data_IF_820091113973
#
_entry.id   IF_820091113973
#
_cell.length_a   1.000
_cell.length_b   1.000
_cell.length_c   1.000
_cell.angle_alpha   90.00
_cell.angle_beta   90.00
_cell.angle_gamma   90.00
#
_symmetry.space_group_name_H-M   'P 1'
#
loop_
_entity.id
_entity.type
_entity.pdbx_description
1 polymer ?
#
# COMPACT_ATOMS: atom_id res chain seq x y z
N UNK A 1 41.59 -39.64 22.80
CA UNK A 1 40.69 -40.33 24.25
C UNK A 1 39.29 -40.90 23.59
N UNK A 2 39.29 -42.54 23.39
CA UNK A 2 38.13 -42.86 22.93
C UNK A 2 37.13 -42.69 23.94
N UNK A 3 35.70 -43.28 23.63
CA UNK A 3 34.57 -43.02 24.31
C UNK A 3 34.28 -43.86 24.41
N UNK A 4 33.12 -44.08 25.40
CA UNK A 4 32.40 -45.34 26.14
C UNK A 4 31.01 -45.95 25.43
N UNK A 5 31.14 -47.08 25.25
CA UNK A 5 29.89 -47.95 24.65
C UNK A 5 28.72 -48.51 25.46
N UNK A 6 27.72 -48.14 25.35
CA UNK A 6 26.15 -49.33 25.33
C UNK A 6 26.02 -49.80 26.17
N UNK A 7 24.90 -49.57 26.97
CA UNK A 7 24.00 -51.36 27.29
C UNK A 7 22.83 -50.82 27.31
N UNK A 8 22.18 -51.56 26.53
CA UNK A 8 20.64 -52.13 26.04
C UNK A 8 19.90 -52.88 27.23
N UNK A 9 18.95 -52.84 27.45
CA UNK A 9 17.61 -53.70 28.11
C UNK A 9 16.83 -53.39 27.84
N UNK A 10 15.44 -53.87 27.18
CA UNK A 10 14.34 -53.87 26.86
C UNK A 10 13.50 -54.49 28.03
N UNK A 11 12.56 -54.14 27.46
CA UNK A 11 10.84 -55.16 27.76
C UNK A 11 9.83 -54.35 27.25
N UNK A 12 9.22 -55.46 25.86
CA UNK A 12 8.13 -55.30 25.38
C UNK A 12 7.18 -55.78 26.45
N UNK A 13 6.17 -54.98 26.37
CA UNK A 13 4.65 -55.48 26.45
C UNK A 13 3.84 -54.71 25.28
N UNK A 14 2.95 -55.59 25.07
CA UNK A 14 2.06 -55.76 23.68
C UNK A 14 0.82 -55.18 24.79
N UNK A 15 -0.09 -54.67 24.10
CA UNK A 15 -1.47 -54.85 23.86
C UNK A 15 -2.20 -54.35 22.93
N UNK A 16 -3.27 -55.55 22.85
CA UNK A 16 -4.12 -55.81 21.72
C UNK A 16 -4.90 -55.23 21.59
N UNK A 17 -5.12 -55.08 20.16
CA UNK A 17 -6.67 -54.56 18.99
C UNK A 17 -7.58 -55.09 19.40
N UNK A 18 -8.42 -54.16 19.48
CA UNK A 18 -9.88 -54.68 19.67
C UNK A 18 -10.86 -53.29 19.25
N UNK A 19 -11.16 -53.09 17.80
CA UNK A 19 -12.26 -53.33 17.87
C UNK A 19 -12.84 -52.25 16.76
N UNK A 20 -13.16 -52.44 15.84
CA UNK A 20 -14.29 -51.36 14.91
C UNK A 20 -15.45 -50.34 15.17
N UNK A 21 -15.69 -49.71 14.24
CA UNK A 21 -16.80 -49.24 13.60
C UNK A 21 -16.99 -47.62 14.64
N UNK A 22 -17.43 -46.78 13.61
CA UNK A 22 -18.39 -46.45 12.39
C UNK A 22 -18.11 -45.24 11.81
N UNK A 23 -18.23 -45.32 10.78
CA UNK A 23 -17.73 -44.44 9.91
C UNK A 23 -19.64 -43.41 9.95
N UNK A 24 -19.82 -42.34 10.82
CA UNK A 24 -20.79 -41.40 10.43
C UNK A 24 -21.11 -40.38 9.09
N UNK A 25 -21.76 -40.71 8.91
CA UNK A 25 -22.41 -39.67 6.89
C UNK A 25 -22.16 -37.98 7.45
N UNK A 26 -21.93 -37.51 6.66
CA UNK A 26 -22.50 -36.41 6.56
C UNK A 26 -23.87 -35.81 6.32
N UNK A 27 -24.63 -35.11 7.22
CA UNK A 27 -25.85 -34.86 7.09
C UNK A 27 -26.05 -34.02 6.36
N UNK A 28 -26.52 -34.39 5.41
CA UNK A 28 -27.20 -33.25 4.62
C UNK A 28 -28.34 -32.14 5.26
N UNK A 29 -28.44 -31.04 5.61
CA UNK A 29 -29.60 -30.52 5.71
C UNK A 29 -30.39 -30.00 4.54
N UNK A 30 -31.65 -30.79 4.47
CA UNK A 30 -32.45 -30.18 3.50
C UNK A 30 -33.27 -29.25 4.76
N UNK A 31 -33.46 -28.34 4.00
CA UNK A 31 -34.17 -27.19 4.53
C UNK A 31 -35.61 -27.16 4.01
N UNK A 32 -36.72 -27.61 4.53
CA UNK A 32 -38.09 -27.51 4.46
C UNK A 32 -38.47 -26.40 3.91
N UNK A 33 -39.53 -27.04 2.38
CA UNK A 33 -40.08 -25.97 1.71
C UNK A 33 -40.74 -24.94 2.53
N UNK A 34 -40.96 -23.83 1.63
CA UNK A 34 -41.94 -22.30 2.53
C UNK A 34 -43.43 -22.89 2.40
N UNK A 35 -43.89 -22.26 3.59
CA UNK A 35 -45.53 -22.99 3.83
C UNK A 35 -46.06 -21.67 3.12
N UNK A 36 -46.73 -22.12 2.36
CA UNK A 36 -48.09 -20.83 1.63
C UNK A 36 -48.66 -20.46 2.56
N UNK A 37 -48.31 -18.80 2.52
CA UNK A 37 -49.22 -17.69 3.34
C UNK A 37 -50.44 -17.55 2.30
N UNK A 38 -51.73 -17.55 2.76
CA UNK A 38 -52.90 -17.30 2.38
C UNK A 38 -53.38 -16.27 1.46
N UNK A 39 -53.79 -16.17 0.43
CA UNK A 39 -54.44 -15.34 -0.24
C UNK A 39 -55.21 -14.19 0.38
N UNK A 40 -53.89 -13.17 -0.15
CA UNK A 40 -54.77 -11.47 0.27
C UNK A 40 -54.47 -10.92 -1.06
N UNK A 41 -55.69 -10.06 -1.58
CA UNK A 41 -56.12 -9.54 -2.42
C UNK A 41 -55.15 -8.86 -3.55
N UNK A 42 -54.60 -9.08 -4.44
CA UNK A 42 -53.82 -8.02 -5.03
C UNK A 42 -54.85 -7.03 -5.44
N UNK A 43 -54.75 -5.65 -5.00
CA UNK A 43 -55.11 -4.63 -5.95
C UNK A 43 -54.49 -4.31 -7.38
N UNK A 44 -55.70 -4.07 -8.58
CA UNK A 44 -54.91 -3.68 -9.44
C UNK A 44 -54.01 -2.77 -9.64
N UNK A 45 -52.74 -2.36 -9.61
CA UNK A 45 -52.53 -0.99 -10.00
C UNK A 45 -52.39 -0.43 -11.41
N UNK A 46 -53.83 0.14 -11.68
CA UNK A 46 -54.13 0.58 -12.82
C UNK A 46 -52.42 1.40 -13.50
N UNK A 47 -52.56 1.20 -15.04
CA UNK A 47 -51.33 1.97 -15.04
C UNK A 47 -51.85 3.23 -15.66
N UNK A 48 -50.59 4.27 -15.06
CA UNK A 48 -50.75 5.66 -15.62
C UNK A 48 -50.94 6.05 -17.20
N UNK A 49 -52.02 7.29 -16.99
CA UNK A 49 -52.53 7.70 -18.64
C UNK A 49 -51.11 7.66 -19.70
N UNK A 50 -51.46 7.71 -21.10
CA UNK A 50 -50.21 7.95 -22.13
C UNK A 50 -50.56 9.76 -22.44
N UNK A 51 -49.62 10.69 -21.25
CA UNK A 51 -49.37 11.65 -21.66
C UNK A 51 -47.86 12.61 -20.91
N UNK A 52 -46.93 11.23 -21.75
CA UNK A 52 -45.89 12.66 -22.54
C UNK A 52 -44.63 11.74 -23.41
N UNK A 53 -45.42 11.78 -24.66
CA UNK A 53 -44.55 12.11 -25.86
C UNK A 53 -43.88 13.14 -26.31
N UNK A 54 -43.44 13.71 -25.34
CA UNK A 54 -42.48 14.89 -26.15
C UNK A 54 -41.28 14.12 -27.11
N UNK A 55 -42.02 14.50 -28.66
CA UNK A 55 -40.73 14.24 -29.68
C UNK A 55 -39.48 14.77 -29.10
N UNK A 56 -38.37 14.01 -29.28
CA UNK A 56 -37.38 14.37 -29.18
C UNK A 56 -36.67 13.91 -30.84
N UNK A 57 -36.94 15.09 -31.30
CA UNK A 57 -36.34 15.85 -32.13
C UNK A 57 -34.90 14.98 -32.64
N UNK A 58 -34.55 13.88 -33.60
CA UNK A 58 -33.28 13.14 -33.54
C UNK A 58 -32.43 14.42 -34.16
N UNK A 59 -31.01 14.67 -33.81
CA UNK A 59 -29.98 15.30 -34.04
C UNK A 59 -29.69 14.62 -35.63
N UNK A 60 -29.58 15.66 -36.59
CA UNK A 60 -29.05 15.38 -37.79
C UNK A 60 -27.29 15.44 -37.07
N UNK A 61 -27.36 14.29 -38.18
CA UNK A 61 -25.63 13.36 -38.42
C UNK A 61 -25.38 11.99 -37.56
N UNK A 62 -25.52 11.01 -38.24
CA UNK A 62 -25.18 10.06 -38.04
C UNK A 62 -23.39 10.49 -38.75
N UNK A 63 -22.74 10.94 -37.72
CA UNK A 63 -21.26 10.40 -37.55
C UNK A 63 -21.56 9.05 -37.02
N UNK A 64 -20.87 8.25 -38.00
CA UNK A 64 -20.42 6.88 -38.23
C UNK A 64 -19.33 7.12 -36.74
N UNK A 65 -20.11 7.00 -35.32
CA UNK A 65 -19.10 6.43 -34.43
C UNK A 65 -18.98 4.69 -34.66
N UNK A 66 -18.00 5.22 -35.68
CA UNK A 66 -17.18 3.81 -35.56
C UNK A 66 -16.36 3.33 -34.41
N UNK A 67 -17.22 2.42 -33.36
CA UNK A 67 -16.41 2.25 -32.31
C UNK A 67 -15.10 1.35 -33.03
N UNK A 68 -14.16 2.12 -33.58
CA UNK A 68 -12.76 1.28 -33.75
C UNK A 68 -12.41 0.34 -32.12
N UNK A 69 -13.01 -0.87 -32.26
CA UNK A 69 -12.27 -1.67 -31.70
C UNK A 69 -11.15 -1.95 -31.31
N UNK A 70 -10.83 -1.13 -29.85
CA UNK A 70 -9.17 -0.60 -29.68
C UNK A 70 -8.23 -1.60 -30.36
N UNK A 71 -7.55 -1.13 -30.99
CA UNK A 71 -6.36 -2.04 -31.72
C UNK A 71 -5.73 -2.47 -30.05
N UNK A 72 -5.56 -3.96 -30.00
CA UNK A 72 -5.20 -4.86 -28.46
C UNK A 72 -3.96 -3.27 -28.24
N UNK A 73 -3.79 -2.97 -27.17
CA UNK A 73 -2.62 -2.05 -26.53
C UNK A 73 -1.62 -3.00 -26.04
N UNK A 74 -0.83 -3.83 -26.85
CA UNK A 74 0.21 -4.46 -26.47
C UNK A 74 1.51 -4.17 -26.23
N UNK A 75 1.55 -4.73 -24.40
CA UNK A 75 3.16 -4.18 -23.99
C UNK A 75 3.98 -4.85 -25.25
N UNK A 76 4.80 -3.89 -26.25
CA UNK A 76 6.02 -4.36 -26.69
C UNK A 76 7.28 -4.28 -26.43
N UNK A 77 7.53 -3.72 -25.33
CA UNK A 77 9.30 -3.39 -24.54
C UNK A 77 8.72 -3.12 -23.08
N UNK A 78 9.55 -3.69 -21.83
CA UNK A 78 9.81 -3.98 -20.67
C UNK A 78 10.81 -3.84 -20.50
N UNK A 79 11.47 -2.33 -19.34
CA UNK A 79 12.47 -2.41 -18.76
C UNK A 79 12.70 -1.93 -17.41
N UNK A 80 13.47 -2.02 -16.79
CA UNK A 80 14.00 -1.77 -14.97
C UNK A 80 14.87 -0.89 -15.64
N UNK A 81 14.83 0.47 -14.51
CA UNK A 81 15.83 1.63 -14.33
C UNK A 81 16.26 1.47 -12.63
N UNK A 82 17.21 1.26 -12.18
CA UNK A 82 17.68 1.18 -10.94
C UNK A 82 18.01 3.33 -10.66
N UNK A 83 17.82 3.46 -9.98
CA UNK A 83 18.13 4.79 -9.23
C UNK A 83 18.36 4.89 -8.46
N UNK A 84 19.98 5.87 -7.75
CA UNK A 84 19.93 6.05 -6.02
C UNK A 84 20.29 7.38 -6.36
N UNK A 85 19.70 7.66 -5.12
CA UNK A 85 19.36 9.51 -5.13
C UNK A 85 19.93 9.96 -4.13
N UNK A 86 20.91 10.73 -4.18
CA UNK A 86 21.28 10.90 -2.70
C UNK A 86 20.09 12.16 -2.30
N UNK A 87 19.86 11.98 -0.52
CA UNK A 87 19.17 12.89 0.12
C UNK A 87 19.49 14.16 1.26
N UNK A 88 19.03 14.53 1.88
CA UNK A 88 19.50 15.57 2.78
C UNK A 88 18.54 16.03 3.79
N UNK A 89 18.17 15.19 4.74
CA UNK A 89 17.51 15.19 6.13
C UNK A 89 17.63 16.15 6.83
N UNK A 90 18.28 16.79 7.24
CA UNK A 90 19.00 17.61 8.26
C UNK A 90 19.39 16.67 9.29
N UNK A 91 20.44 17.07 10.62
CA UNK A 91 20.69 16.49 11.50
C UNK A 91 22.07 16.01 10.80
N UNK A 92 22.73 15.03 11.34
CA UNK A 92 24.62 14.01 11.18
C UNK A 92 23.92 12.99 10.61
N UNK A 93 24.12 12.94 9.35
CA UNK A 93 24.29 11.85 8.36
C UNK A 93 25.23 10.50 9.22
N UNK A 94 24.76 9.24 8.58
CA UNK A 94 23.74 8.97 8.21
C UNK A 94 22.51 8.86 9.14
N UNK A 95 21.63 9.10 8.01
CA UNK A 95 20.32 8.85 8.69
C UNK A 95 19.75 6.99 8.62
N UNK A 96 18.49 6.96 9.22
CA UNK A 96 18.23 5.88 10.02
C UNK A 96 16.74 5.71 8.96
N UNK A 97 16.84 4.07 8.19
CA UNK A 97 15.52 4.06 8.21
C UNK A 97 15.63 2.22 8.55
N UNK A 98 14.37 2.18 9.81
CA UNK A 98 14.31 1.21 10.27
C UNK A 98 15.66 0.57 11.44
N UNK A 99 16.78 1.31 11.69
CA UNK A 99 17.53 0.92 11.98
C UNK A 99 18.68 0.70 11.34
N UNK A 100 19.31 0.69 9.96
CA UNK A 100 19.62 0.68 8.84
C UNK A 100 20.36 2.41 8.73
N UNK A 101 21.77 2.42 8.53
CA UNK A 101 22.30 3.93 8.03
C UNK A 101 22.02 4.08 6.25
N UNK A 102 21.27 5.21 5.67
CA UNK A 102 20.88 5.08 5.05
C UNK A 102 21.31 6.79 4.04
N UNK A 103 21.86 7.05 2.83
CA UNK A 103 22.51 8.57 2.23
C UNK A 103 22.21 9.07 1.34
N UNK A 104 21.58 7.31 0.36
CA UNK A 104 21.11 7.85 -0.93
C UNK A 104 18.92 6.54 -0.88
N UNK A 105 18.28 7.17 -1.55
CA UNK A 105 17.43 6.41 -1.76
C UNK A 105 16.78 5.73 -3.09
N UNK A 106 16.68 4.94 -2.93
CA UNK A 106 17.12 3.75 -4.45
C UNK A 106 15.76 3.36 -4.50
N UNK A 107 15.29 3.84 -5.78
CA UNK A 107 14.13 3.99 -6.67
C UNK A 107 14.28 2.63 -7.84
N UNK A 108 13.25 1.89 -8.10
CA UNK A 108 13.28 0.44 -8.86
C UNK A 108 11.95 0.85 -9.38
N UNK A 109 12.38 1.61 -10.93
CA UNK A 109 11.45 1.91 -11.82
C UNK A 109 11.07 0.67 -12.86
N UNK A 110 9.89 0.38 -13.87
CA UNK A 110 9.67 -0.23 -14.54
C UNK A 110 9.02 0.78 -15.37
N UNK A 111 9.24 0.88 -16.68
CA UNK A 111 8.85 1.34 -17.81
C UNK A 111 8.68 0.57 -18.92
N UNK A 112 7.05 0.63 -19.24
CA UNK A 112 6.60 -0.46 -20.16
C UNK A 112 6.49 0.32 -21.06
N UNK A 113 5.95 0.03 -22.36
CA UNK A 113 6.24 1.24 -23.88
C UNK A 113 5.30 0.14 -24.89
N UNK A 114 3.76 0.39 -25.21
CA UNK A 114 3.03 -0.17 -25.97
C UNK A 114 3.38 -0.03 -27.66
N UNK A 115 2.44 -1.10 -28.14
CA UNK A 115 3.08 -0.74 -29.82
C UNK A 115 2.75 0.42 -30.58
N UNK A 116 1.76 1.06 -29.88
CA UNK A 116 1.14 2.45 -30.24
C UNK A 116 2.08 3.22 -29.64
N UNK A 117 3.16 3.26 -28.86
CA UNK A 117 4.37 4.09 -28.35
C UNK A 117 4.10 4.61 -26.93
N UNK A 118 2.81 4.56 -25.98
CA UNK A 118 2.36 4.93 -25.14
C UNK A 118 3.25 4.21 -23.90
N UNK A 119 3.70 4.84 -23.01
CA UNK A 119 5.07 4.66 -22.29
C UNK A 119 3.88 4.68 -20.62
N UNK A 120 4.04 3.58 -19.85
CA UNK A 120 3.69 3.73 -18.30
C UNK A 120 4.77 3.37 -17.80
N UNK A 121 4.39 4.20 -16.19
CA UNK A 121 5.73 3.87 -15.48
C UNK A 121 5.30 3.29 -13.99
N UNK A 122 6.07 2.69 -12.97
CA UNK A 122 5.38 1.75 -12.31
C UNK A 122 6.86 1.91 -11.03
N UNK A 123 6.95 1.74 -10.04
CA UNK A 123 7.49 1.72 -9.23
C UNK A 123 7.93 0.40 -8.23
N UNK A 124 8.71 -0.26 -7.88
CA UNK A 124 8.95 -1.41 -6.98
C UNK A 124 9.53 -0.81 -5.52
N UNK A 125 8.91 -1.05 -4.66
CA UNK A 125 9.60 -0.92 -3.01
C UNK A 125 11.31 -1.47 -3.28
N UNK A 126 11.91 -0.48 -3.15
CA UNK A 126 13.45 -0.95 -3.13
C UNK A 126 14.59 -0.11 -2.37
N UNK A 127 15.50 -0.89 -1.35
CA UNK A 127 16.21 0.05 -0.69
C UNK A 127 18.01 -0.86 -0.81
N UNK A 128 18.86 -0.16 -0.64
CA UNK A 128 19.82 -0.77 -0.65
C UNK A 128 20.24 -1.13 -2.04
N UNK A 129 20.39 -0.93 -2.71
CA UNK A 129 20.40 -1.27 -4.37
C UNK A 129 20.04 -2.31 -4.71
N UNK A 130 18.68 -2.83 -4.63
CA UNK A 130 18.13 -3.98 -4.81
C UNK A 130 18.04 -4.27 -5.92
N UNK A 131 19.57 -4.98 -6.37
CA UNK A 131 20.03 -5.68 -7.24
C UNK A 131 18.95 -7.11 -7.59
N UNK A 132 18.80 -7.65 -6.59
CA UNK A 132 18.37 -9.22 -6.55
C UNK A 132 17.31 -8.80 -7.18
N UNK A 133 16.21 -7.77 -6.78
CA UNK A 133 15.02 -7.68 -7.24
C UNK A 133 15.22 -6.99 -8.91
N UNK A 134 15.72 -6.21 -9.09
CA UNK A 134 15.96 -5.47 -10.39
C UNK A 134 16.11 -7.17 -11.14
N UNK A 135 17.26 -7.88 -11.27
CA UNK A 135 17.06 -9.36 -11.48
C UNK A 135 15.93 -10.07 -11.87
N UNK A 136 15.34 -10.20 -10.74
CA UNK A 136 14.22 -11.02 -10.57
C UNK A 136 13.00 -10.36 -11.52
N UNK A 137 13.13 -9.36 -11.51
CA UNK A 137 12.17 -8.38 -12.47
C UNK A 137 12.44 -8.66 -14.08
N UNK A 138 13.64 -8.38 -14.66
CA UNK A 138 14.18 -8.47 -15.88
C UNK A 138 14.56 -10.02 -16.58
N UNK A 139 14.51 -10.90 -15.65
CA UNK A 139 14.29 -12.57 -15.83
C UNK A 139 12.91 -13.48 -15.70
N UNK A 140 12.13 -12.48 -14.70
CA UNK A 140 11.34 -13.81 -14.70
C UNK A 140 9.74 -13.09 -14.68
N UNK A 141 9.39 -11.73 -14.20
CA UNK A 141 8.61 -11.08 -14.12
C UNK A 141 8.26 -10.24 -15.93
N UNK A 142 8.98 -9.40 -15.93
CA UNK A 142 8.67 -8.44 -17.40
C UNK A 142 8.79 -9.74 -18.87
N UNK A 143 9.42 -10.95 -19.06
CA UNK A 143 9.23 -11.89 -19.75
C UNK A 143 7.78 -11.89 -20.14
N UNK A 144 6.67 -12.37 -18.84
CA UNK A 144 5.47 -12.78 -18.63
C UNK A 144 4.52 -11.98 -19.04
N UNK A 145 5.33 -10.50 -19.52
CA UNK A 145 3.91 -9.51 -19.71
C UNK A 145 4.55 -9.25 -21.29
N UNK A 146 5.15 -9.68 -21.85
CA UNK A 146 5.78 -9.10 -23.47
C UNK A 146 4.61 -9.32 -24.15
N UNK A 147 3.85 -8.63 -25.25
CA UNK A 147 3.11 -8.89 -26.17
C UNK A 147 1.20 -9.14 -25.60
N UNK A 148 1.49 -9.03 -24.32
CA UNK A 148 -0.21 -9.05 -23.69
C UNK A 148 -0.75 -8.19 -23.62
N UNK A 149 -2.03 -7.95 -23.67
CA UNK A 149 -2.73 -6.79 -23.84
C UNK A 149 -2.77 -5.88 -22.26
N UNK A 150 -2.25 -4.61 -22.62
CA UNK A 150 -1.80 -3.76 -20.96
C UNK A 150 -3.01 -3.56 -20.57
N UNK A 151 -4.60 -3.29 -21.25
CA UNK A 151 -5.83 -3.21 -20.73
C UNK A 151 -6.29 -4.41 -19.77
N UNK A 152 -5.95 -5.00 -19.83
CA UNK A 152 -6.16 -6.51 -19.04
C UNK A 152 -5.40 -6.54 -17.90
N UNK A 153 -5.58 -5.56 -16.99
CA UNK A 153 -4.60 -5.33 -15.78
C UNK A 153 -5.02 -6.52 -14.74
N UNK A 154 -6.14 -6.61 -14.41
CA UNK A 154 -6.04 -7.69 -13.04
C UNK A 154 -6.44 -9.32 -13.96
N UNK A 155 -5.68 -9.51 -14.88
CA UNK A 155 -5.92 -10.82 -15.94
C UNK A 155 -4.26 -10.72 -15.85
N UNK A 156 -3.68 -9.98 -15.88
CA UNK A 156 -1.94 -10.01 -16.05
C UNK A 156 -1.53 -10.10 -14.27
N UNK A 157 -2.26 -9.33 -13.16
CA UNK A 157 -1.83 -9.48 -11.72
C UNK A 157 -2.23 -11.00 -11.64
N UNK A 158 -3.33 -11.61 -12.04
CA UNK A 158 -3.72 -12.94 -11.23
C UNK A 158 -2.83 -13.31 -12.06
N UNK A 159 -2.39 -14.03 -13.44
CA UNK A 159 -1.37 -14.56 -14.20
C UNK A 159 0.13 -14.85 -13.73
N UNK A 160 0.67 -13.23 -13.15
CA UNK A 160 1.69 -13.46 -12.80
C UNK A 160 1.66 -13.98 -11.09
N UNK A 161 1.14 -13.13 -10.12
CA UNK A 161 0.69 -14.05 -9.23
C UNK A 161 0.84 -15.68 -8.70
N UNK A 162 -0.72 -16.30 -9.68
CA UNK A 162 -0.49 -17.67 -9.82
C UNK A 162 0.82 -18.64 -10.54
N UNK A 163 1.63 -17.60 -11.50
CA UNK A 163 2.95 -18.51 -12.15
C UNK A 163 3.74 -18.33 -10.96
N UNK A 164 3.84 -17.33 -10.24
CA UNK A 164 5.17 -16.80 -9.33
C UNK A 164 4.58 -17.47 -8.04
N UNK A 165 3.96 -17.81 -7.41
CA UNK A 165 3.57 -17.89 -5.88
C UNK A 165 4.35 -19.20 -5.03
N UNK A 166 5.39 -19.93 -5.94
CA UNK A 166 6.02 -20.13 -5.47
C UNK A 166 7.60 -19.50 -4.95
N UNK A 167 7.45 -18.58 -5.76
CA UNK A 167 8.74 -17.44 -5.30
C UNK A 167 8.58 -16.69 -4.61
N UNK A 168 7.24 -16.24 -4.08
CA UNK A 168 6.87 -15.42 -2.87
C UNK A 168 5.44 -14.88 -2.93
N UNK A 169 4.99 -14.49 -1.96
CA UNK A 169 3.48 -14.13 -2.22
C UNK A 169 3.94 -12.71 -1.12
N UNK A 170 4.87 -12.37 -0.62
CA UNK A 170 5.29 -11.19 0.06
C UNK A 170 6.65 -10.44 -0.42
N UNK A 171 6.86 -9.12 -0.26
CA UNK A 171 8.56 -9.12 -0.47
C UNK A 171 8.84 -9.32 -2.38
N UNK A 172 10.18 -9.64 -2.66
CA UNK A 172 10.70 -9.34 -4.33
C UNK A 172 9.84 -9.44 -5.49
N UNK A 173 8.79 -11.33 -5.05
CA UNK A 173 7.93 -10.96 -6.53
C UNK A 173 6.99 -10.07 -6.42
N UNK A 174 6.01 -9.97 -5.53
CA UNK A 174 5.00 -9.00 -5.14
C UNK A 174 5.17 -7.10 -5.51
N UNK A 175 6.47 -7.13 -5.18
CA UNK A 175 6.98 -5.75 -5.51
C UNK A 175 6.90 -5.79 -6.51
N UNK A 176 7.51 -6.57 -7.57
CA UNK A 176 7.74 -6.44 -9.25
C UNK A 176 6.27 -6.20 -9.58
N UNK A 177 5.32 -7.36 -9.44
CA UNK A 177 4.12 -7.23 -9.44
C UNK A 177 3.13 -5.88 -9.25
N UNK A 178 3.75 -5.68 -8.28
CA UNK A 178 3.26 -3.79 -8.03
C UNK A 178 3.42 -2.72 -8.93
N UNK A 179 4.80 -3.28 -9.14
CA UNK A 179 5.49 -2.32 -10.14
C UNK A 179 5.04 -2.32 -11.50
N UNK A 180 4.47 -3.23 -12.10
CA UNK A 180 3.45 -3.61 -13.51
C UNK A 180 2.50 -3.15 -12.87
N UNK A 181 1.60 -3.25 -11.64
CA UNK A 181 0.53 -2.94 -11.65
C UNK A 181 0.38 -1.47 -12.06
N UNK A 182 1.08 -0.63 -11.24
CA UNK A 182 1.11 1.09 -11.39
C UNK A 182 1.08 0.95 -12.46
N UNK A 183 2.14 0.93 -13.74
CA UNK A 183 2.78 1.15 -14.65
C UNK A 183 1.47 0.93 -16.48
N UNK A 184 0.66 -0.19 -15.67
CA UNK A 184 -0.38 -0.88 -16.30
C UNK A 184 -1.24 -0.07 -16.24
N UNK A 185 -1.83 0.77 -15.06
CA UNK A 185 -2.98 1.37 -14.72
C UNK A 185 -2.46 3.37 -14.97
N UNK A 186 -0.96 3.19 -15.35
CA UNK A 186 -0.30 5.10 -15.78
C UNK A 186 -0.80 4.88 -17.68
N UNK A 187 -0.81 3.32 -17.88
CA UNK A 187 -1.04 2.94 -19.46
C UNK A 187 -2.56 3.29 -20.03
N UNK A 188 -3.22 2.89 -19.10
CA UNK A 188 -4.70 3.18 -19.63
C UNK A 188 -5.35 4.20 -18.93
N UNK A 189 -4.74 5.15 -17.90
CA UNK A 189 -5.28 6.22 -17.93
C UNK A 189 -5.05 7.36 -19.07
N UNK A 190 -3.28 6.92 -19.62
CA UNK A 190 -3.03 7.47 -20.86
C UNK A 190 -3.80 7.32 -22.06
N UNK A 191 -4.29 5.87 -22.44
CA UNK A 191 -5.20 5.65 -23.58
C UNK A 191 -6.69 5.89 -23.15
N UNK A 192 -6.94 6.50 -22.13
CA UNK A 192 -8.13 7.16 -21.99
C UNK A 192 -8.32 8.29 -21.76
N UNK A 193 -7.02 9.15 -21.68
CA UNK A 193 -6.50 10.79 -21.85
C UNK A 193 -7.20 11.07 -20.39
N UNK A 194 -7.18 10.57 -19.44
CA UNK A 194 -7.43 10.68 -17.84
C UNK A 194 -6.83 10.37 -17.06
N UNK A 195 -6.42 11.12 -15.73
CA UNK A 195 -5.76 11.15 -14.50
C UNK A 195 -6.64 10.09 -13.85
N UNK A 196 -5.60 9.50 -13.46
CA UNK A 196 -5.85 8.26 -12.53
C UNK A 196 -7.06 8.19 -11.40
N UNK A 197 -6.93 9.22 -10.76
CA UNK A 197 -8.10 9.57 -9.65
C UNK A 197 -9.27 9.66 -10.34
N UNK A 198 -9.80 9.89 -11.40
CA UNK A 198 -11.02 9.39 -12.03
C UNK A 198 -11.14 8.15 -12.88
N UNK A 199 -10.34 7.66 -13.33
CA UNK A 199 -10.76 6.06 -13.36
C UNK A 199 -10.68 5.30 -12.14
N UNK A 200 -10.59 6.63 -10.88
CA UNK A 200 -11.00 5.83 -9.52
C UNK A 200 -12.28 5.86 -8.68
N UNK A 201 -12.95 6.78 -9.48
CA UNK A 201 -14.58 7.15 -9.57
C UNK A 201 -14.13 8.77 -9.05
N UNK A 202 -12.99 9.68 -9.11
CA UNK A 202 -13.28 11.11 -9.02
C UNK A 202 -12.36 10.92 -7.63
N UNK A 203 -11.80 12.75 -7.50
CA UNK A 203 -11.66 12.84 -6.04
C UNK A 203 -12.32 13.55 -5.28
N UNK A 204 -12.27 13.55 -4.38
CA UNK A 204 -12.58 14.14 -3.11
C UNK A 204 -11.95 15.48 -2.61
N UNK A 205 -10.73 15.39 -3.07
CA UNK A 205 -9.85 16.64 -2.67
C UNK A 205 -8.93 17.18 -3.97
N UNK A 206 -8.84 18.03 -4.39
CA UNK A 206 -7.74 18.59 -5.63
C UNK A 206 -6.59 18.75 -4.86
N UNK A 207 -6.05 18.84 -3.54
CA UNK A 207 -4.80 18.67 -2.93
C UNK A 207 -5.01 17.75 -1.44
N UNK A 208 -3.90 17.35 -0.90
CA UNK A 208 -4.15 16.27 -0.05
C UNK A 208 -3.62 17.58 1.50
N UNK A 209 -3.88 16.76 2.14
CA UNK A 209 -2.52 17.07 3.43
C UNK A 209 -1.77 16.23 3.98
N UNK A 210 -0.61 16.97 4.06
CA UNK A 210 0.63 15.66 4.13
C UNK A 210 1.36 15.92 5.52
N UNK A 211 1.91 14.47 6.10
CA UNK A 211 2.59 14.49 7.12
C UNK A 211 3.83 14.27 6.78
N UNK A 212 4.56 15.41 7.72
CA UNK A 212 6.21 14.86 7.82
C UNK A 212 6.61 13.77 8.08
N UNK A 213 6.90 12.41 7.59
CA UNK A 213 7.74 10.98 7.90
C UNK A 213 9.13 11.86 8.55
N UNK A 214 9.64 11.90 9.53
CA UNK A 214 10.87 12.22 9.91
C UNK A 214 11.95 11.34 9.91
N UNK A 215 13.11 10.70 9.38
CA UNK A 215 13.96 10.08 9.78
C UNK A 215 14.18 9.77 11.27
N UNK A 216 14.88 8.47 11.32
CA UNK A 216 15.14 8.44 12.76
C UNK A 216 16.55 9.42 12.50
N UNK A 217 16.24 9.95 13.71
CA UNK A 217 18.43 10.51 14.56
C UNK A 217 18.84 10.15 15.56
N UNK A 218 18.31 9.16 16.20
CA UNK A 218 19.01 8.67 17.55
C UNK A 218 19.06 9.92 18.51
N UNK A 219 18.92 11.02 18.54
CA UNK A 219 19.57 12.21 19.46
C UNK A 219 18.38 13.15 19.49
N UNK A 220 18.23 13.61 20.34
CA UNK A 220 16.89 14.88 20.63
C UNK A 220 17.06 16.08 20.44
N UNK A 221 18.14 16.66 20.00
CA UNK A 221 18.73 17.93 19.20
C UNK A 221 18.52 17.93 17.80
N UNK A 222 18.80 17.14 17.20
CA UNK A 222 18.68 17.02 15.78
C UNK A 222 16.86 16.60 15.46
N UNK A 223 16.53 16.00 16.39
CA UNK A 223 15.20 15.42 15.60
C UNK A 223 14.05 16.71 16.53
N UNK A 224 14.22 17.18 17.31
CA UNK A 224 13.57 18.55 17.39
C UNK A 224 14.54 19.74 16.59
N UNK A 225 14.82 19.77 16.03
CA UNK A 225 15.18 20.94 14.69
C UNK A 225 14.53 20.21 13.59
N UNK A 226 14.60 18.73 13.25
CA UNK A 226 13.27 18.42 12.20
C UNK A 226 12.11 18.83 12.48
N UNK A 227 11.84 18.83 13.64
CA UNK A 227 10.41 18.33 14.29
C UNK A 227 10.43 19.96 13.75
N UNK A 228 10.88 20.88 14.01
CA UNK A 228 10.70 22.72 13.64
C UNK A 228 11.03 23.06 12.26
N UNK A 229 11.89 22.66 11.94
CA UNK A 229 11.72 22.71 10.29
C UNK A 229 10.45 21.93 9.50
N UNK A 230 9.75 20.98 10.14
CA UNK A 230 8.80 20.10 9.72
C UNK A 230 7.66 21.39 9.91
N UNK A 231 7.62 22.20 11.26
CA UNK A 231 5.95 23.67 11.61
C UNK A 231 6.29 24.43 10.82
N UNK A 232 8.09 25.06 10.76
CA UNK A 232 8.43 26.08 9.92
C UNK A 232 7.84 26.28 7.92
N UNK A 233 7.62 24.93 7.48
CA UNK A 233 7.24 24.30 6.18
C UNK A 233 6.02 24.15 5.89
N UNK A 234 5.03 24.34 7.18
CA UNK A 234 3.42 24.43 7.24
C UNK A 234 2.65 22.95 7.63
N UNK A 235 3.35 22.21 7.83
CA UNK A 235 3.14 20.65 8.75
C UNK A 235 2.35 20.56 9.62
N UNK A 236 1.51 20.05 9.79
CA UNK A 236 0.28 20.11 10.60
C UNK A 236 0.58 18.54 11.16
N UNK A 237 0.84 17.56 10.88
CA UNK A 237 1.08 16.04 11.28
C UNK A 237 2.53 15.47 11.22
N UNK A 238 3.00 15.12 12.32
CA UNK A 238 4.55 15.04 11.68
C UNK A 238 4.94 13.50 12.63
N UNK A 239 5.29 12.07 11.59
CA UNK A 239 5.41 10.90 12.12
C UNK A 239 6.95 10.78 12.80
N UNK A 240 7.34 10.65 13.81
CA UNK A 240 8.77 9.84 14.20
C UNK A 240 8.68 8.87 14.01
N UNK A 241 10.34 8.06 13.85
CA UNK A 241 10.70 6.67 13.67
C UNK A 241 11.40 6.84 15.09
N UNK A 242 11.72 7.37 16.34
CA UNK A 242 12.52 7.51 16.81
C UNK A 242 11.53 6.11 18.26
N UNK A 243 12.51 5.21 18.71
CA UNK A 243 12.12 4.67 19.55
C UNK A 243 12.57 5.16 21.20
N UNK A 244 13.23 5.68 21.47
CA UNK A 244 13.30 6.25 22.92
C UNK A 244 12.46 7.03 23.57
N UNK A 245 12.23 7.22 24.66
CA UNK A 245 10.80 8.19 25.29
C UNK A 245 11.53 8.95 25.27
N UNK A 246 12.52 9.56 25.47
CA UNK A 246 13.21 11.16 25.87
C UNK A 246 13.20 12.00 24.22
N UNK A 247 13.42 11.09 23.56
CA UNK A 247 13.11 11.87 21.74
C UNK A 247 12.12 11.92 21.58
N UNK A 248 10.49 10.60 21.83
CA UNK A 248 9.36 11.04 21.74
C UNK A 248 9.10 12.34 22.06
N UNK A 249 9.13 12.18 23.93
CA UNK A 249 8.68 13.34 24.60
C UNK A 249 9.06 14.69 24.23
N UNK A 250 10.27 14.95 23.88
CA UNK A 250 11.17 16.04 22.81
C UNK A 250 10.59 16.64 21.39
N UNK A 251 9.98 15.89 20.78
CA UNK A 251 9.21 16.14 19.53
C UNK A 251 7.93 16.25 20.09
N UNK A 252 7.24 15.81 20.79
CA UNK A 252 6.02 16.23 20.96
C UNK A 252 6.13 17.24 21.66
N UNK A 253 6.85 17.77 22.79
CA UNK A 253 7.13 18.82 23.22
C UNK A 253 7.53 19.91 22.21
N UNK A 254 8.39 20.00 21.55
CA UNK A 254 8.80 20.73 20.36
C UNK A 254 7.44 21.11 19.22
N UNK A 255 6.73 20.42 19.25
CA UNK A 255 5.72 20.77 18.29
C UNK A 255 4.29 21.63 19.22
N UNK A 256 4.38 22.04 20.49
CA UNK A 256 3.87 22.69 21.53
C UNK A 256 2.18 22.93 20.56
N UNK A 257 1.81 21.59 20.60
CA UNK A 257 0.20 22.11 19.78
C UNK A 257 -0.32 22.14 18.91
N UNK A 258 1.06 22.44 17.59
CA UNK A 258 1.25 22.85 16.58
C UNK A 258 0.62 22.15 15.43
N UNK A 259 1.20 20.54 15.62
CA UNK A 259 1.17 19.46 14.88
C UNK A 259 0.42 18.05 15.62
N UNK A 260 -0.03 17.24 15.22
CA UNK A 260 -0.54 16.16 15.32
C UNK A 260 1.04 15.15 15.58
N UNK A 261 1.46 14.30 16.42
CA UNK A 261 2.48 13.31 16.78
C UNK A 261 2.17 12.03 16.41
N UNK A 262 2.71 11.17 15.44
CA UNK A 262 2.52 10.04 15.06
C UNK A 262 3.66 9.39 15.61
N UNK A 263 3.85 7.95 16.15
CA UNK A 263 5.40 7.17 16.09
C UNK A 263 4.98 5.60 15.21
N UNK A 264 6.31 5.72 14.58
CA UNK A 264 6.28 4.41 13.98
C UNK A 264 7.45 4.07 14.28
N UNK A 265 7.47 2.48 14.91
CA UNK A 265 8.74 2.40 15.86
C UNK A 265 9.18 1.24 15.36
N UNK A 266 8.79 0.42 13.87
CA UNK A 266 9.02 -0.23 13.44
C UNK A 266 9.16 -1.72 13.65
N UNK A 267 8.42 -2.18 14.44
CA UNK A 267 8.38 -3.54 15.35
C UNK A 267 9.30 -3.50 16.19
N UNK A 268 9.90 -2.92 16.86
CA UNK A 268 10.70 -3.10 17.91
C UNK A 268 10.82 -4.05 19.02
N UNK A 269 9.57 -4.60 19.50
CA UNK A 269 9.63 -4.71 21.01
C UNK A 269 8.46 -6.35 20.89
N UNK A 270 8.28 -6.88 21.88
CA UNK A 270 7.59 -8.01 21.81
C UNK A 270 6.65 -7.38 22.52
N UNK A 271 5.11 -8.19 22.76
CA UNK A 271 4.20 -7.69 22.79
C UNK A 271 4.00 -7.47 24.32
N UNK A 272 4.60 -7.74 24.77
CA UNK A 272 4.70 -7.16 27.13
C UNK A 272 5.54 -5.98 26.59
N UNK A 273 6.67 -6.02 26.03
CA UNK A 273 7.19 -4.59 26.19
C UNK A 273 6.74 -3.70 25.32
N UNK A 274 5.49 -3.79 24.63
CA UNK A 274 4.94 -2.97 23.30
C UNK A 274 3.83 -2.32 24.43
N UNK A 275 3.66 -2.84 24.88
CA UNK A 275 2.32 -2.58 25.88
C UNK A 275 2.69 -1.96 27.60
N UNK A 276 3.77 -2.44 27.57
CA UNK A 276 4.99 -1.35 28.95
C UNK A 276 4.98 0.19 28.15
N UNK A 277 5.51 0.17 27.00
CA UNK A 277 5.88 0.98 26.37
C UNK A 277 4.92 2.24 25.99
N UNK A 278 3.47 1.39 25.29
CA UNK A 278 2.53 2.58 25.64
C UNK A 278 1.58 2.82 26.69
N UNK A 279 2.01 2.15 27.99
CA UNK A 279 1.45 2.49 28.90
C UNK A 279 2.28 3.80 29.66
N UNK A 280 3.65 3.90 28.99
CA UNK A 280 4.68 4.58 29.47
C UNK A 280 4.50 6.02 28.56
N UNK A 281 3.62 5.98 27.50
CA UNK A 281 3.35 7.33 26.51
C UNK A 281 2.00 7.77 26.63
N UNK A 282 0.94 6.54 27.74
CA UNK A 282 -0.57 7.42 27.64
C UNK A 282 -0.75 8.51 27.65
N UNK A 283 0.44 9.55 28.22
CA UNK A 283 -0.22 11.20 28.85
C UNK A 283 0.71 11.89 27.52
N UNK A 284 0.77 11.37 26.14
CA UNK A 284 0.81 11.74 24.87
C UNK A 284 -0.16 11.66 24.16
N UNK A 285 -0.89 12.66 23.49
CA UNK A 285 -1.72 12.61 22.70
C UNK A 285 -1.10 12.15 21.41
N UNK A 286 -1.08 10.91 21.04
CA UNK A 286 -0.52 10.42 19.77
C UNK A 286 -1.64 10.82 18.81
N UNK A 287 -1.94 10.94 17.49
CA UNK A 287 -2.41 10.78 16.15
C UNK A 287 -2.89 9.14 16.29
N UNK A 288 -1.38 8.36 16.13
CA UNK A 288 -1.67 6.99 15.98
C UNK A 288 -0.15 6.47 16.79
N UNK A 289 -0.34 5.00 17.28
CA UNK A 289 0.91 4.31 17.67
C UNK A 289 0.87 3.38 16.40
N UNK A 290 1.77 3.48 15.28
CA UNK A 290 2.58 2.44 14.70
C UNK A 290 3.37 1.06 14.73
N UNK A 291 3.26 0.26 13.82
CA UNK A 291 3.38 -1.20 14.51
C UNK A 291 4.52 -1.18 15.86
N UNK A 292 4.04 -1.38 16.71
CA UNK A 292 4.47 -1.38 18.55
C UNK A 292 5.36 -2.93 18.49
N UNK A 293 4.76 -4.05 17.83
CA UNK A 293 4.85 -5.11 17.96
C UNK A 293 5.29 -6.37 16.94
N UNK A 294 6.70 -6.86 17.13
CA UNK A 294 7.16 -7.72 16.54
C UNK A 294 6.75 -9.54 17.39
N UNK A 295 6.44 -10.11 15.91
CA UNK A 295 6.64 -10.07 13.70
C UNK A 295 5.38 -9.59 14.02
N UNK A 296 5.33 -8.43 12.72
CA UNK A 296 4.12 -7.56 11.81
C UNK A 296 3.07 -8.67 11.64
N UNK A 297 3.43 -10.06 11.55
CA UNK A 297 2.69 -10.79 11.61
C UNK A 297 1.52 -11.18 12.71
N UNK A 298 1.72 -11.23 13.71
CA UNK A 298 1.51 -11.21 15.23
C UNK A 298 0.06 -10.45 15.33
N UNK A 299 -1.41 -10.57 14.32
CA UNK A 299 -2.15 -9.67 14.52
C UNK A 299 -2.72 -9.90 16.08
N UNK A 300 -3.26 -11.41 16.66
CA UNK A 300 -3.35 -10.95 17.79
C UNK A 300 -2.93 -10.25 19.02
N UNK A 301 -1.39 -10.49 18.91
CA UNK A 301 -0.69 -9.66 19.90
C UNK A 301 -0.39 -8.06 19.64
N UNK A 302 -0.76 -7.69 18.30
CA UNK A 302 -1.14 -6.30 17.80
C UNK A 302 -2.66 -5.92 18.15
N UNK A 303 -3.75 -6.64 18.50
CA UNK A 303 -4.88 -6.40 18.90
C UNK A 303 -4.98 -6.64 20.37
N UNK A 304 -3.87 -7.22 21.31
CA UNK A 304 -3.57 -7.01 22.85
C UNK A 304 -3.54 -5.58 23.15
N UNK A 305 -2.49 -4.89 22.66
CA UNK A 305 -1.88 -3.55 22.28
C UNK A 305 -2.77 -2.51 22.43
N UNK A 306 -4.03 -2.69 20.87
CA UNK A 306 -5.07 -1.72 20.55
C UNK A 306 -5.80 -1.82 21.81
N UNK A 307 -6.43 -3.06 22.07
CA UNK A 307 -7.56 -3.08 23.55
C UNK A 307 -7.09 -2.85 24.63
N UNK A 308 -5.84 -2.15 24.90
CA UNK A 308 -5.66 -1.11 25.99
C UNK A 308 -6.41 0.10 25.86
N UNK A 309 -6.60 0.28 24.57
CA UNK A 309 -7.02 1.21 24.37
C UNK A 309 -6.72 3.47 24.68
N UNK A 310 -5.24 3.01 24.97
CA UNK A 310 -4.33 3.91 25.37
C UNK A 310 -3.90 4.92 24.39
N UNK A 311 -3.50 4.34 22.59
CA UNK A 311 -3.44 4.81 21.36
C UNK A 311 -4.11 4.00 20.20
N UNK A 312 -4.78 4.56 19.30
CA UNK A 312 -4.96 4.08 18.04
C UNK A 312 -3.97 3.49 17.19
N UNK A 313 -3.92 2.35 17.10
CA UNK A 313 -3.08 1.70 16.42
C UNK A 313 -2.74 1.61 14.58
N UNK A 314 -1.87 1.57 14.06
CA UNK A 314 -1.76 1.87 12.91
C UNK A 314 -0.52 0.55 12.23
N UNK A 315 -0.92 -0.09 11.26
CA UNK A 315 -0.20 -1.21 10.66
C UNK A 315 -0.56 -1.01 8.95
N UNK A 316 0.78 -2.10 8.59
CA UNK A 316 -0.20 -2.83 7.18
C UNK A 316 1.13 -2.43 6.55
N UNK A 317 1.96 -2.10 6.31
CA UNK A 317 3.36 -1.69 5.55
C UNK A 317 3.94 -3.26 5.13
N UNK A 318 4.12 -3.71 6.14
CA UNK A 318 4.33 -5.34 6.48
C UNK A 318 3.49 -6.26 5.71
N UNK A 319 2.48 -5.73 5.57
CA UNK A 319 1.38 -7.24 4.75
C UNK A 319 1.37 -6.72 3.29
N UNK A 320 1.56 -8.13 2.96
CA UNK A 320 1.46 -8.08 1.20
C UNK A 320 0.49 -8.65 0.31
N UNK A 321 -1.21 -8.77 1.30
CA UNK A 321 -2.81 -9.06 0.36
C UNK A 321 -3.26 -8.72 1.26
N UNK A 322 -4.47 -8.44 0.37
CA UNK A 322 -5.88 -8.16 0.70
C UNK A 322 -6.25 -9.20 1.76
N UNK A 323 -5.85 -10.45 2.02
CA UNK A 323 -6.31 -11.48 3.24
C UNK A 323 -4.84 -10.89 4.57
N UNK A 324 -3.92 -10.55 4.03
CA UNK A 324 -3.33 -10.16 5.35
C UNK A 324 -4.08 -8.74 6.34
N UNK A 325 -4.66 -7.96 5.45
CA UNK A 325 -5.49 -7.18 5.74
C UNK A 325 -6.69 -7.39 6.83
N UNK A 326 -7.91 -8.46 5.66
CA UNK A 326 -8.69 -8.99 6.03
C UNK A 326 -8.58 -9.79 7.60
N UNK A 327 -7.01 -10.42 7.51
CA UNK A 327 -6.81 -11.26 9.30
C UNK A 327 -6.46 -10.34 10.26
N UNK A 328 -6.04 -9.15 9.78
CA UNK A 328 -5.70 -8.06 10.70
C UNK A 328 -7.03 -7.43 11.15
N UNK A 329 -7.79 -6.94 10.43
CA UNK A 329 -8.68 -6.32 10.59
C UNK A 329 -10.04 -7.34 11.53
N UNK A 330 -9.95 -8.92 11.18
CA UNK A 330 -10.60 -10.01 11.97
C UNK A 330 -10.30 -10.02 13.48
N UNK A 331 -8.61 -10.28 13.33
CA UNK A 331 -8.54 -10.16 14.63
C UNK A 331 -8.64 -8.65 15.62
N UNK A 332 -9.38 -7.45 15.44
CA UNK A 332 -9.48 -6.49 15.68
C UNK A 332 -8.35 -5.56 15.96
N UNK A 333 -7.45 -6.19 15.43
CA UNK A 333 -5.44 -5.25 15.33
C UNK A 333 -5.35 -4.16 15.03
N UNK A 334 -6.10 -3.02 14.43
CA UNK A 334 -6.08 -1.99 13.65
C UNK A 334 -7.12 -0.99 13.91
N UNK A 335 -6.62 0.22 14.01
CA UNK A 335 -7.56 1.55 13.97
C UNK A 335 -7.03 1.79 12.04
N UNK A 336 -6.09 1.85 12.15
CA UNK A 336 -5.93 2.62 10.98
C UNK A 336 -4.84 1.52 10.09
N UNK A 337 -5.56 1.38 8.71
CA UNK A 337 -4.77 0.31 7.97
C UNK A 337 -3.73 1.34 6.55
N UNK A 338 -2.59 0.75 6.68
CA UNK A 338 -1.29 1.20 6.09
C UNK A 338 -0.87 0.46 5.20
N UNK A 339 -1.33 -0.27 3.91
CA UNK A 339 -1.02 -0.76 2.60
C UNK A 339 -0.11 0.37 1.89
N UNK A 340 1.03 -0.38 1.13
CA UNK A 340 2.39 0.38 0.28
C UNK A 340 1.82 -0.08 -1.01
N UNK A 341 1.53 0.61 -1.50
CA UNK A 341 0.96 0.58 -2.89
C UNK A 341 2.45 -0.16 -4.45
N UNK A 342 3.50 0.03 -3.46
CA UNK A 342 4.38 -0.57 -4.23
C UNK A 342 5.33 -1.90 -3.67
N UNK A 343 4.43 -2.25 -2.51
CA UNK A 343 4.87 -3.50 -2.10
C UNK A 343 3.63 -4.49 -1.97
N UNK A 344 2.09 -4.09 -1.48
CA UNK A 344 1.20 -4.89 -1.40
C UNK A 344 0.54 -5.05 -2.95
N UNK A 345 0.89 -5.24 -3.90
CA UNK A 345 0.43 -5.54 -5.29
C UNK A 345 -0.19 -4.45 -5.63
N UNK A 346 0.09 -3.31 -5.79
CA UNK A 346 -0.58 -2.34 -6.74
C UNK A 346 -1.70 -1.44 -6.38
N UNK A 347 -2.10 -0.51 -7.54
CA UNK A 347 -3.54 -0.02 -7.43
C UNK A 347 -4.69 -1.02 -7.03
N UNK A 348 -4.37 -2.27 -8.17
CA UNK A 348 -5.45 -3.25 -8.25
C UNK A 348 -5.74 -3.61 -6.79
N UNK A 349 -4.46 -3.99 -5.99
CA UNK A 349 -4.76 -4.72 -4.41
C UNK A 349 -5.45 -3.87 -3.94
N UNK A 350 -5.24 -2.75 -3.76
CA UNK A 350 -4.69 -1.61 -2.78
C UNK A 350 -6.36 -0.84 -2.54
N UNK A 351 -7.20 -1.16 -4.14
CA UNK A 351 -8.12 -0.98 -3.95
C UNK A 351 -9.57 -1.96 -3.38
N UNK A 352 -9.26 -2.79 -3.62
CA UNK A 352 -9.77 -3.74 -2.43
C UNK A 352 -9.84 -3.92 -0.81
N UNK A 353 -8.89 -3.24 -1.00
CA UNK A 353 -8.05 -2.92 0.42
C UNK A 353 -8.84 -2.25 1.27
N UNK A 354 -8.57 -0.81 0.13
CA UNK A 354 -9.51 0.48 0.57
C UNK A 354 -11.72 0.09 0.70
N UNK A 355 -11.75 -0.53 -0.14
CA UNK A 355 -13.18 -1.00 0.24
C UNK A 355 -13.31 -1.93 1.40
N UNK A 356 -12.25 -2.89 1.66
CA UNK A 356 -12.80 -3.55 2.84
C UNK A 356 -12.52 -2.74 4.34
N UNK A 357 -11.41 -2.18 3.92
CA UNK A 357 -11.38 -0.93 5.30
C UNK A 357 -12.76 -0.44 5.57
N UNK A 358 -13.42 0.32 4.44
CA UNK A 358 -14.68 1.30 4.64
C UNK A 358 -15.85 0.27 4.82
N UNK A 359 -15.79 -1.34 4.89
CA UNK A 359 -17.00 -1.89 5.15
C UNK A 359 -16.22 -2.63 6.81
N UNK A 360 -15.71 -2.53 7.34
CA UNK A 360 -15.11 -2.42 8.78
C UNK A 360 -15.14 -1.47 9.61
N UNK A 361 -14.92 0.06 8.90
CA UNK A 361 -14.84 1.40 9.83
C UNK A 361 -13.90 1.60 9.64
N UNK A 362 -12.21 0.97 9.37
CA UNK A 362 -11.33 1.20 9.34
C UNK A 362 -10.76 2.52 8.58
N UNK A 363 -9.82 3.20 9.21
CA UNK A 363 -9.08 4.45 8.52
C UNK A 363 -8.25 4.02 7.24
N UNK A 364 -8.19 4.09 5.96
CA UNK A 364 -7.45 3.79 5.40
C UNK A 364 -6.32 5.05 4.51
N UNK A 365 -5.17 4.44 5.36
CA UNK A 365 -3.94 6.03 5.36
C UNK A 365 -2.76 5.23 4.92
N UNK A 366 -2.78 4.92 3.15
CA UNK A 366 -1.72 4.33 2.73
C UNK A 366 -0.04 4.56 3.27
N UNK A 367 0.59 4.15 3.43
CA UNK A 367 2.07 4.06 4.07
C UNK A 367 2.95 4.41 2.11
N UNK A 368 3.84 5.46 2.59
CA UNK A 368 4.15 6.21 1.22
C UNK A 368 5.82 6.57 1.35
N UNK A 369 6.53 5.74 1.45
CA UNK A 369 8.00 5.95 1.52
C UNK A 369 8.34 5.83 0.32
N UNK A 370 7.85 6.30 -0.94
CA UNK A 370 8.20 6.39 -2.08
C UNK A 370 8.59 7.93 -2.44
N UNK A 371 9.35 8.10 -3.79
CA UNK A 371 9.39 9.01 -4.70
C UNK A 371 8.97 9.07 -6.01
N UNK A 372 8.66 7.49 -6.34
CA UNK A 372 8.54 7.56 -8.03
C UNK A 372 7.27 7.32 -8.23
N UNK A 373 6.77 6.91 -9.15
CA UNK A 373 5.56 6.07 -9.33
C UNK A 373 4.67 5.66 -9.00
N UNK A 374 4.98 5.28 -7.84
CA UNK A 374 4.19 4.48 -6.74
C UNK A 374 3.77 5.87 -5.82
N UNK A 375 4.82 6.54 -5.34
CA UNK A 375 3.94 7.80 -5.08
C UNK A 375 3.31 8.87 -5.31
N UNK A 376 3.14 9.05 -6.68
CA UNK A 376 2.08 9.68 -7.60
C UNK A 376 0.83 8.68 -7.57
N UNK A 377 0.85 7.60 -8.07
CA UNK A 377 0.01 6.67 -7.68
C UNK A 377 -1.08 6.69 -6.26
N UNK A 378 -0.14 6.59 -5.28
CA UNK A 378 -0.34 6.42 -3.89
C UNK A 378 -1.42 8.15 -3.43
N UNK A 379 -0.83 9.49 -4.50
CA UNK A 379 -1.18 10.38 -4.25
C UNK A 379 -2.76 10.44 -5.01
N UNK A 380 -2.95 9.84 -6.47
CA UNK A 380 -4.03 9.75 -7.05
C UNK A 380 -5.58 8.89 -6.21
N UNK A 381 -4.76 7.89 -5.72
CA UNK A 381 -5.72 7.14 -4.89
C UNK A 381 -6.02 7.54 -3.40
N UNK A 382 -5.08 8.04 -2.32
CA UNK A 382 -5.54 8.92 -1.21
C UNK A 382 -6.87 10.02 -2.06
N UNK A 383 -6.24 10.41 -2.90
CA UNK A 383 -7.46 11.83 -3.18
C UNK A 383 -9.14 11.24 -4.16
N UNK A 384 -8.99 9.89 -4.24
CA UNK A 384 -10.15 9.35 -4.98
C UNK A 384 -10.77 8.43 -3.41
N UNK A 385 -10.48 8.57 -2.26
CA UNK A 385 -10.57 7.38 -1.24
C UNK A 385 -11.11 8.99 -0.23
N UNK A 386 -12.23 8.66 0.29
CA UNK A 386 -13.18 9.54 1.22
C UNK A 386 -12.52 9.52 2.71
N UNK A 387 -12.01 8.37 3.29
CA UNK A 387 -11.38 7.78 4.24
C UNK A 387 -9.87 8.25 4.22
N UNK A 388 -9.24 9.04 3.04
CA UNK A 388 -7.94 8.90 3.78
C UNK A 388 -7.87 10.73 3.70
N UNK A 389 -7.64 10.55 5.47
CA UNK A 389 -7.33 12.03 5.77
C UNK A 389 -5.74 12.67 5.92
N UNK A 390 -5.13 12.14 5.47
CA UNK A 390 -3.97 12.56 5.41
C UNK A 390 -2.76 11.76 4.72
N UNK A 391 -2.12 12.17 3.74
CA UNK A 391 -0.88 11.74 2.97
C UNK A 391 0.62 11.37 3.43
N UNK A 392 1.31 10.59 3.33
CA UNK A 392 2.75 10.37 3.26
C UNK A 392 3.89 10.99 2.83
N UNK A 393 4.71 11.59 3.45
CA UNK A 393 5.71 12.11 2.73
C UNK A 393 7.03 12.21 3.83
N UNK A 394 8.22 11.06 3.14
CA UNK A 394 9.09 11.24 4.01
C UNK A 394 9.73 12.73 3.86
N UNK A 395 10.44 12.97 4.94
CA UNK A 395 10.83 14.73 5.34
C UNK A 395 12.26 14.24 4.84
N UNK A 396 12.69 14.38 3.74
CA UNK A 396 13.64 14.77 2.90
C UNK A 396 13.72 15.66 1.97
N UNK A 397 14.94 16.10 1.37
CA UNK A 397 15.08 16.98 0.02
C UNK A 397 16.00 16.37 -0.89
N UNK A 398 16.15 16.34 -1.67
CA UNK A 398 16.69 15.81 -3.06
C UNK A 398 17.56 16.67 -4.09
N UNK A 399 18.42 16.51 -4.64
CA UNK A 399 19.34 17.68 -5.52
C UNK A 399 18.38 17.86 -6.38
N UNK A 400 17.84 17.03 -6.96
CA UNK A 400 16.83 16.73 -8.05
C UNK A 400 15.52 15.78 -7.94
N UNK A 401 14.98 16.47 -7.79
CA UNK A 401 13.44 15.78 -7.54
C UNK A 401 12.99 14.84 -8.92
N UNK A 402 12.64 13.39 -9.08
CA UNK A 402 11.77 12.69 -10.09
C UNK A 402 10.90 13.08 -10.75
N UNK A 403 10.36 14.28 -10.36
CA UNK A 403 9.14 14.86 -11.04
C UNK A 403 9.27 16.71 -10.38
N UNK A 404 10.49 17.09 -10.45
CA UNK A 404 10.68 18.47 -10.26
C UNK A 404 9.65 19.18 -9.08
N UNK A 405 9.10 20.44 -9.04
CA UNK A 405 8.33 20.66 -8.15
C UNK A 405 7.30 20.15 -7.67
N UNK A 406 6.78 19.09 -8.39
CA UNK A 406 5.09 18.86 -8.72
C UNK A 406 5.06 17.82 -7.32
N UNK A 407 6.24 17.09 -6.91
CA UNK A 407 5.69 15.93 -5.97
C UNK A 407 6.25 16.91 -5.08
N UNK A 408 6.65 18.40 -4.60
CA UNK A 408 7.18 18.49 -3.14
C UNK A 408 6.16 19.56 -2.40
N UNK A 409 5.65 19.26 -1.39
CA UNK A 409 4.54 19.57 -0.41
C UNK A 409 4.65 21.03 -0.45
N UNK A 410 3.42 22.27 -0.29
CA UNK A 410 3.71 23.56 -0.37
C UNK A 410 2.86 23.44 1.01
N UNK A 411 3.27 24.29 2.32
CA UNK A 411 2.44 24.76 3.34
C UNK A 411 1.53 23.44 3.94
N UNK A 412 2.94 22.31 4.05
CA UNK A 412 2.08 20.76 4.40
C UNK A 412 0.84 20.18 3.35
N UNK A 413 1.00 20.70 2.23
CA UNK A 413 -0.42 20.41 0.92
C UNK A 413 0.43 19.89 0.11
N UNK A 414 0.17 18.73 -1.20
CA UNK A 414 0.16 18.25 -1.83
C UNK A 414 -0.76 18.58 -2.99
N UNK A 415 -0.48 18.96 -4.47
CA UNK A 415 -1.82 18.94 -5.47
C UNK A 415 -1.66 17.79 -6.36
N UNK A 416 -2.90 17.48 -6.14
CA UNK A 416 -3.57 15.84 -7.28
C UNK A 416 -3.35 16.49 -8.27
N UNK A 417 -2.12 15.44 -9.09
CA UNK A 417 -1.84 16.04 -10.50
C UNK A 417 -2.69 15.29 -11.49
N UNK A 418 -3.31 16.67 -12.66
CA UNK A 418 -4.07 16.14 -13.37
C UNK A 418 -4.00 16.18 -14.79
N UNK A 419 -3.08 15.44 -15.39
CA UNK A 419 -2.55 14.97 -16.51
C UNK A 419 -2.73 13.39 -16.43
N UNK A 420 -3.13 13.04 -17.80
CA UNK A 420 -3.68 11.68 -18.51
C UNK A 420 -2.69 10.70 -17.61
N UNK A 421 -3.01 9.60 -16.99
CA UNK A 421 -2.32 8.44 -16.35
C UNK A 421 -1.98 9.01 -15.07
N UNK A 422 -0.30 8.86 -14.17
CA UNK A 422 0.08 9.47 -13.75
C UNK A 422 -0.22 11.25 -13.69
N UNK A 423 -0.19 11.62 -14.65
CA UNK A 423 -0.50 13.20 -14.89
C UNK A 423 1.14 13.41 -14.93
N UNK A 424 2.40 12.76 -14.83
CA UNK A 424 3.55 13.47 -14.44
C UNK A 424 4.57 12.45 -15.22
N UNK A 425 5.48 12.94 -15.29
CA UNK A 425 7.09 11.90 -16.57
C UNK A 425 7.97 12.51 -15.58
N UNK A 426 8.79 11.00 -15.52
CA UNK A 426 10.00 11.29 -14.44
C UNK A 426 11.04 12.54 -15.22
N UNK A 427 11.67 13.25 -14.48
CA UNK A 427 12.64 14.15 -15.66
C UNK A 427 13.58 13.71 -16.29
N UNK A 428 14.09 14.25 -16.95
CA UNK A 428 15.43 13.05 -18.02
C UNK A 428 16.57 13.35 -17.16
N UNK A 429 16.77 14.81 -16.59
CA UNK A 429 18.25 14.81 -15.70
C UNK A 429 18.05 13.53 -14.63
N UNK A 430 17.08 13.36 -13.75
CA UNK A 430 16.81 12.85 -12.57
C UNK A 430 17.52 11.14 -13.52
N UNK A 431 16.93 10.94 -14.35
CA UNK A 431 16.88 9.50 -14.89
C UNK A 431 18.61 9.25 -15.33
N UNK A 432 19.22 10.14 -16.06
CA UNK A 432 20.59 9.87 -16.13
C UNK A 432 20.94 10.61 -14.98
N UNK A 433 21.50 10.91 -14.11
CA UNK A 433 22.30 11.91 -13.20
C UNK A 433 22.21 10.06 -12.09
N UNK A 434 20.87 9.94 -11.55
CA UNK A 434 21.01 8.93 -10.76
C UNK A 434 20.75 7.36 -11.34
N UNK A 435 21.12 7.13 -12.51
CA UNK A 435 20.88 5.86 -12.69
C UNK A 435 22.27 5.24 -12.58
N UNK A 436 22.36 3.87 -12.04
CA UNK A 436 23.34 2.82 -11.69
C UNK A 436 23.22 1.74 -13.09
N UNK A 437 24.53 1.79 -13.16
CA UNK A 437 24.85 0.85 -13.97
C UNK A 437 25.16 -0.79 -13.75
N UNK A 438 23.79 -0.99 -13.72
CA UNK A 438 24.00 -2.87 -12.75
C UNK A 438 23.13 -3.94 -13.77
#
# INVERSE_FOLDING_TARGET
>A
MRPPQRHSSGRRTGFRRSGAALLGDPLCYVSPPPQALDGGAVRAVTPPPPAYRKRIKKPRAEADCEINWVVAMKIANAKTILLSMPFEAGGTPPWSFGGKPANSFDILLVRLETNDGLVGWGEAFSRGRDIALKQTMDTRLLPLILGRDATQISKIKHSLEFQLHNFGRISGVEYGIAAIDIALWDLLGKACGQPLYRLLGGAYADELEVYASLMRYGNVDDLVKATRRALDRGYRYIKLHEIGLDEIRAAVKACAGKAKVMIDVNCPWTVPEALAIAKELQDLDLYWFEEPAWPPENYLGLARVRQQGLHRIAAGKNAGSLHDFMSMISAGAIDIAQPDVAKTGGLTELLKIAALCEAHGVEFVPHCALFGPGQVATIHLSAAHRSTPIFERLFCDFEVELYGDATIPKNGKIKVPTGPGLGLEPVPEALEKFRLSV
#
